data_IF_567777054373
#
_entry.id   IF_567777054373
#
_cell.length_a   1.000
_cell.length_b   1.000
_cell.length_c   1.000
_cell.angle_alpha   90.00
_cell.angle_beta   90.00
_cell.angle_gamma   90.00
#
_symmetry.space_group_name_H-M   'P 1'
#
loop_
_entity.id
_entity.type
_entity.pdbx_description
1 polymer ?
#
# COMPACT_ATOMS: atom_id res chain seq x y z
N UNK A 1 11.62 17.76 -26.96
CA UNK A 1 10.73 16.41 -26.67
C UNK A 1 9.99 16.11 -25.37
N UNK A 2 9.16 16.10 -25.46
CA UNK A 2 7.43 15.70 -24.51
C UNK A 2 7.47 14.67 -24.24
N UNK A 3 8.19 14.76 -23.04
CA UNK A 3 7.75 13.44 -21.80
C UNK A 3 6.39 13.25 -21.84
N UNK A 4 5.67 12.38 -22.04
CA UNK A 4 4.92 12.30 -21.99
C UNK A 4 4.67 11.48 -20.33
N UNK A 5 4.34 12.02 -19.07
CA UNK A 5 4.01 11.56 -18.01
C UNK A 5 2.86 10.21 -18.17
N UNK A 6 3.28 8.64 -18.26
CA UNK A 6 2.14 8.17 -17.81
C UNK A 6 1.82 7.37 -16.28
N UNK A 7 0.77 8.39 -16.20
CA UNK A 7 0.09 7.88 -14.99
C UNK A 7 -1.03 6.82 -14.95
N UNK A 8 0.46 5.68 -14.39
CA UNK A 8 -1.11 4.73 -14.01
C UNK A 8 -1.88 4.35 -12.91
N UNK A 9 -3.31 4.05 -13.22
CA UNK A 9 -3.79 4.22 -11.69
C UNK A 9 -3.77 2.72 -11.49
N UNK A 10 -3.48 2.35 -10.20
CA UNK A 10 -3.63 1.27 -9.28
C UNK A 10 -4.93 1.22 -8.78
N UNK A 11 -5.85 0.21 -9.17
CA UNK A 11 -7.06 0.26 -8.24
C UNK A 11 -6.76 -0.67 -6.88
N UNK A 12 -7.86 0.25 -5.70
CA UNK A 12 -7.88 -0.71 -4.78
C UNK A 12 -8.60 -1.35 -4.65
N UNK A 13 -9.09 -2.80 -3.70
CA UNK A 13 -10.01 -3.64 -3.77
C UNK A 13 -9.87 -4.45 -2.86
N UNK A 14 -11.63 -4.07 -2.34
CA UNK A 14 -11.63 -4.20 -0.99
C UNK A 14 -12.51 -5.69 -1.39
N UNK A 15 -11.63 -6.78 -0.09
CA UNK A 15 -12.10 -8.54 -0.72
C UNK A 15 -12.68 -8.39 1.16
N UNK A 16 -13.59 -9.58 1.16
CA UNK A 16 -13.87 -10.46 2.14
C UNK A 16 -12.91 -11.72 2.07
N UNK A 17 -12.30 -11.74 3.09
CA UNK A 17 -11.61 -12.99 3.43
C UNK A 17 -12.58 -14.36 3.90
N UNK A 18 -12.67 -15.10 2.78
CA UNK A 18 -13.20 -16.43 2.91
C UNK A 18 -11.90 -17.29 3.01
N UNK A 19 -12.09 -17.72 4.47
CA UNK A 19 -10.61 -18.73 4.79
C UNK A 19 -10.90 -19.77 4.96
N UNK A 20 -10.04 -20.38 3.56
CA UNK A 20 -9.24 -21.70 2.35
C UNK A 20 -8.29 -21.90 3.14
N UNK A 21 -8.15 -23.28 3.69
CA UNK A 21 -7.04 -23.95 4.66
C UNK A 21 -5.60 -23.87 3.24
N UNK A 22 -4.67 -23.37 3.94
CA UNK A 22 -4.01 -22.92 3.17
C UNK A 22 -2.52 -24.38 3.42
N UNK A 23 -2.25 -24.95 2.58
CA UNK A 23 -0.86 -26.05 2.22
C UNK A 23 0.33 -25.23 2.45
N UNK A 24 1.15 -25.85 3.55
CA UNK A 24 1.89 -24.35 4.36
C UNK A 24 3.18 -24.69 3.85
N UNK A 25 3.50 -24.09 2.66
CA UNK A 25 4.80 -23.13 2.36
C UNK A 25 4.94 -21.83 2.15
N UNK A 26 4.94 -21.51 3.30
CA UNK A 26 4.96 -19.60 3.17
C UNK A 26 6.51 -20.03 2.57
N UNK A 27 6.30 -19.09 1.40
CA UNK A 27 7.42 -18.72 0.71
C UNK A 27 7.56 -17.36 1.72
N UNK A 28 9.40 -16.84 1.74
CA UNK A 28 9.84 -16.01 1.90
C UNK A 28 9.82 -14.87 1.64
N UNK A 29 8.76 -14.17 1.81
CA UNK A 29 8.57 -12.77 1.35
C UNK A 29 9.78 -12.04 1.81
N UNK A 30 10.20 -10.78 1.34
CA UNK A 30 11.05 -9.30 1.73
C UNK A 30 9.81 -8.04 1.54
N UNK A 31 9.92 -7.48 2.71
CA UNK A 31 9.74 -6.33 3.17
C UNK A 31 10.02 -5.29 2.62
N UNK A 32 9.51 -4.45 1.44
CA UNK A 32 9.45 -3.23 1.11
C UNK A 32 9.42 -2.33 1.88
N UNK A 33 10.83 -0.96 2.16
CA UNK A 33 10.77 -0.03 2.79
C UNK A 33 9.44 0.91 2.37
N UNK A 34 9.15 1.07 3.88
CA UNK A 34 7.59 2.00 3.54
C UNK A 34 8.07 3.17 4.56
N UNK A 35 7.18 4.26 4.08
CA UNK A 35 7.15 5.98 5.02
C UNK A 35 5.59 5.73 5.07
N UNK A 36 5.37 6.21 6.22
CA UNK A 36 4.02 6.50 6.50
C UNK A 36 3.81 8.12 7.19
N UNK A 37 2.90 8.81 6.85
CA UNK A 37 3.07 10.25 7.32
C UNK A 37 1.66 11.01 7.28
N UNK A 38 1.52 12.04 7.77
CA UNK A 38 0.20 12.88 8.15
C UNK A 38 0.31 14.25 7.26
N UNK A 39 -0.76 14.80 6.39
CA UNK A 39 -0.30 15.98 5.74
C UNK A 39 -1.79 16.96 5.92
N UNK A 40 -2.43 17.60 6.15
CA UNK A 40 -3.27 18.38 6.29
C UNK A 40 -4.37 17.76 5.17
N UNK A 41 -4.15 17.02 4.20
CA UNK A 41 -5.37 16.22 3.50
C UNK A 41 -5.42 15.19 3.63
N UNK A 42 -4.53 14.14 4.95
CA UNK A 42 -5.07 12.95 5.85
C UNK A 42 -3.83 12.28 5.57
N UNK A 43 -3.49 10.94 5.59
CA UNK A 43 -2.42 10.19 5.55
C UNK A 43 -1.62 9.65 4.37
N UNK A 44 -0.82 9.41 4.02
CA UNK A 44 0.40 9.48 3.32
C UNK A 44 0.71 7.84 3.61
N UNK A 45 0.90 7.10 2.54
CA UNK A 45 1.45 5.92 2.95
C UNK A 45 2.82 5.54 1.41
N UNK A 46 3.78 5.61 1.46
CA UNK A 46 4.71 5.76 0.81
C UNK A 46 5.76 4.22 0.39
N UNK A 47 5.94 3.53 -0.94
CA UNK A 47 6.49 2.35 -0.60
C UNK A 47 7.05 2.16 -1.57
N UNK A 48 8.45 1.86 -1.47
CA UNK A 48 10.10 1.65 -2.72
C UNK A 48 9.43 0.09 -3.39
N UNK A 49 9.13 0.75 -4.51
CA UNK A 49 8.85 -0.67 -5.07
C UNK A 49 9.54 -0.41 -6.62
N UNK A 50 11.10 0.06 -6.83
CA UNK A 50 11.51 0.34 -8.21
C UNK A 50 11.89 -1.51 -9.22
N UNK A 51 11.50 -0.99 -10.20
CA UNK A 51 11.48 -2.42 -11.61
C UNK A 51 10.52 -2.84 -11.30
N UNK A 52 9.35 -2.25 -10.54
CA UNK A 52 8.37 -3.04 -10.88
C UNK A 52 7.03 -2.35 -11.66
N UNK A 53 6.65 -3.21 -12.60
CA UNK A 53 5.33 -2.54 -13.36
C UNK A 53 3.89 -2.76 -12.57
N UNK A 54 3.03 -1.59 -12.39
CA UNK A 54 2.17 -1.28 -11.96
C UNK A 54 0.79 -2.39 -11.93
N UNK A 55 1.09 -3.25 -12.86
CA UNK A 55 0.24 -4.79 -12.84
C UNK A 55 0.39 -5.85 -12.35
N UNK A 56 1.53 -5.25 -11.47
CA UNK A 56 2.32 -6.45 -10.60
C UNK A 56 2.14 -6.49 -9.46
N UNK A 57 1.13 -5.64 -8.98
CA UNK A 57 0.80 -4.77 -7.52
C UNK A 57 -0.36 -4.83 -7.36
N UNK A 58 -0.61 -5.71 -6.03
CA UNK A 58 -2.19 -5.74 -5.82
C UNK A 58 -1.93 -5.02 -3.87
N UNK A 59 -3.19 -4.17 -4.13
CA UNK A 59 -3.41 -3.40 -3.08
C UNK A 59 -4.97 -3.81 -2.48
N UNK A 60 -4.46 -4.23 -1.05
CA UNK A 60 -5.85 -5.37 -0.64
C UNK A 60 -6.06 -4.47 0.93
N UNK A 61 -7.51 -3.79 0.85
CA UNK A 61 -8.02 -3.25 2.19
C UNK A 61 -8.51 -4.19 3.05
N UNK A 62 -8.11 -4.99 3.98
CA UNK A 62 -8.47 -5.49 5.02
C UNK A 62 -9.27 -5.34 6.44
N UNK A 63 -10.21 -6.04 6.83
CA UNK A 63 -11.10 -5.97 8.14
C UNK A 63 -10.03 -5.17 9.01
N UNK A 64 -10.26 -4.30 9.84
CA UNK A 64 -9.63 -3.53 11.04
C UNK A 64 -8.78 -2.61 10.64
N UNK A 65 -9.16 -1.98 9.63
CA UNK A 65 -8.19 -0.99 8.74
C UNK A 65 -6.42 -0.94 8.78
N UNK A 66 -6.79 -2.65 8.24
CA UNK A 66 -5.24 -3.48 7.87
C UNK A 66 -5.23 -2.94 6.26
N UNK A 67 -3.83 -2.35 5.76
CA UNK A 67 -3.21 -2.70 4.04
C UNK A 67 -2.53 -3.30 4.07
N UNK A 68 -2.92 -3.94 3.19
CA UNK A 68 -2.22 -5.26 2.63
C UNK A 68 -1.39 -4.68 1.10
N UNK A 69 -0.31 -4.69 0.71
CA UNK A 69 0.50 -4.24 -0.62
C UNK A 69 1.30 -5.73 -0.35
N UNK A 70 1.43 -6.32 -1.91
CA UNK A 70 2.51 -7.19 -2.37
C UNK A 70 2.07 -7.39 -3.76
N UNK A 71 3.06 -8.49 -4.50
CA UNK A 71 3.31 -8.76 -5.86
C UNK A 71 4.37 -9.23 -5.31
N UNK A 72 5.60 -9.26 -6.90
CA UNK A 72 6.58 -10.11 -7.10
C UNK A 72 7.39 -8.91 -8.07
N UNK A 73 8.88 -9.22 -7.19
CA UNK A 73 9.44 -8.37 -8.21
C UNK A 73 10.58 -9.31 -8.93
N UNK A 74 11.01 -9.15 -10.57
CA UNK A 74 11.72 -9.93 -11.11
C UNK A 74 12.78 -9.39 -10.67
N UNK A 75 13.22 -10.34 -11.57
CA UNK A 75 14.89 -10.33 -11.64
C UNK A 75 15.41 -10.30 -13.02
N UNK A 76 14.54 -9.60 -13.92
CA UNK A 76 14.61 -9.82 -15.45
C UNK A 76 16.15 -9.20 -16.03
N UNK A 77 17.03 -8.75 -15.15
CA UNK A 77 18.41 -8.08 -15.92
C UNK A 77 19.73 -8.78 -15.52
N UNK A 78 19.48 -10.29 -14.92
CA UNK A 78 20.48 -11.00 -14.16
C UNK A 78 21.40 -11.48 -15.53
N UNK A 79 22.70 -11.77 -15.48
CA UNK A 79 23.01 -12.82 -17.28
C UNK A 79 22.79 -14.26 -16.22
N UNK A 80 22.80 -14.76 -16.74
CA UNK A 80 22.32 -16.71 -16.44
C UNK A 80 23.62 -17.10 -15.52
N UNK A 81 24.77 -16.57 -15.94
CA UNK A 81 26.21 -17.15 -14.86
C UNK A 81 26.59 -15.84 -14.69
N UNK A 82 26.38 -15.47 -12.90
CA UNK A 82 27.01 -14.60 -12.82
C UNK A 82 27.71 -14.64 -10.99
N UNK A 83 28.47 -14.45 -10.61
CA UNK A 83 29.09 -14.09 -9.32
C UNK A 83 28.35 -13.05 -8.82
N UNK A 84 27.81 -12.92 -7.69
CA UNK A 84 27.23 -11.54 -6.29
C UNK A 84 28.80 -11.45 -6.33
N UNK A 85 29.51 -10.14 -6.45
CA UNK A 85 30.20 -9.39 -4.96
C UNK A 85 29.49 -9.19 -3.90
N UNK A 86 28.20 -8.51 -3.94
CA UNK A 86 27.34 -7.96 -3.17
C UNK A 86 25.87 -8.29 -3.57
N UNK A 87 24.70 -8.45 -3.00
CA UNK A 87 23.59 -8.78 -3.24
C UNK A 87 22.78 -7.99 -1.70
N UNK A 88 21.96 -6.77 -2.45
CA UNK A 88 21.55 -5.67 -1.70
C UNK A 88 20.02 -5.40 -2.34
N UNK A 89 19.50 -5.65 -3.37
CA UNK A 89 18.56 -5.55 -3.72
C UNK A 89 17.60 -7.04 -3.80
N UNK A 90 16.59 -6.94 -2.72
CA UNK A 90 15.55 -8.35 -3.08
C UNK A 90 14.70 -8.02 -3.83
N UNK A 91 14.78 -9.70 -4.24
CA UNK A 91 13.40 -9.90 -5.57
C UNK A 91 12.46 -10.92 -5.16
N UNK A 92 11.85 -11.19 -5.73
CA UNK A 92 10.53 -12.23 -5.41
C UNK A 92 9.77 -11.97 -5.20
N UNK A 93 8.78 -12.38 -4.19
CA UNK A 93 7.51 -12.00 -3.75
C UNK A 93 7.59 -11.15 -2.69
N UNK A 94 6.92 -10.19 -2.49
CA UNK A 94 7.31 -9.26 -1.04
C UNK A 94 5.73 -8.86 -1.09
N UNK A 95 5.61 -8.63 0.57
CA UNK A 95 4.24 -8.33 1.56
C UNK A 95 4.66 -6.64 2.03
N UNK A 96 4.26 -6.17 2.36
CA UNK A 96 4.01 -4.91 3.60
C UNK A 96 2.54 -5.07 3.71
N UNK A 97 2.44 -5.22 5.20
CA UNK A 97 0.88 -5.17 5.64
C UNK A 97 1.39 -3.86 6.81
N UNK A 98 0.57 -2.98 6.46
CA UNK A 98 0.00 -1.85 7.83
C UNK A 98 -1.19 -1.55 8.08
N UNK A 99 -0.83 -1.97 9.95
CA UNK A 99 -2.14 -1.36 11.14
C UNK A 99 -2.30 -0.07 10.81
N UNK A 100 -3.35 0.69 10.12
CA UNK A 100 -3.93 2.02 10.06
C UNK A 100 -4.17 2.74 11.31
N UNK A 101 -3.97 3.94 12.30
CA UNK A 101 -4.52 4.45 12.85
C UNK A 101 -5.80 4.64 12.70
N UNK A 102 -6.91 4.76 13.18
CA UNK A 102 -8.61 5.19 13.34
C UNK A 102 -8.67 6.34 12.40
N UNK A 103 -9.68 6.85 11.89
CA UNK A 103 -9.80 8.08 11.59
C UNK A 103 -9.41 8.64 9.79
N UNK A 104 -9.20 7.59 9.21
CA UNK A 104 -8.64 7.41 8.00
C UNK A 104 -9.85 7.12 7.18
N UNK A 105 -10.61 7.27 5.87
CA UNK A 105 -11.02 6.11 5.21
C UNK A 105 -10.11 5.48 3.88
N UNK A 106 -9.90 4.19 4.26
CA UNK A 106 -9.36 3.52 3.43
C UNK A 106 -10.51 2.99 2.14
N UNK A 107 -11.88 3.17 2.20
CA UNK A 107 -12.40 3.12 1.30
C UNK A 107 -12.44 3.93 -0.05
N UNK A 108 -11.86 5.23 0.06
CA UNK A 108 -11.45 6.19 -0.43
C UNK A 108 -9.99 6.63 -0.87
N UNK A 109 -9.40 5.56 -0.28
CA UNK A 109 -7.89 5.40 -0.96
C UNK A 109 -7.84 5.98 -2.16
N UNK A 110 -6.85 6.39 -2.44
CA UNK A 110 -5.95 6.38 -4.22
C UNK A 110 -4.54 6.37 -4.55
N UNK A 111 -4.46 5.09 -5.12
CA UNK A 111 -2.96 4.85 -5.61
C UNK A 111 -2.39 5.18 -6.87
N UNK A 112 -0.83 5.73 -6.94
CA UNK A 112 -0.55 6.08 -7.79
C UNK A 112 1.13 5.71 -7.93
N UNK A 113 1.33 5.08 -8.81
CA UNK A 113 2.81 4.48 -9.06
C UNK A 113 3.91 5.20 -9.59
N UNK A 114 4.94 5.73 -9.41
CA UNK A 114 5.76 6.73 -10.16
C UNK A 114 6.98 6.28 -9.82
N UNK A 115 8.12 6.10 -10.47
CA UNK A 115 9.36 6.19 -10.90
C UNK A 115 9.86 5.03 -9.40
N UNK A 116 9.18 3.81 -9.37
CA UNK A 116 9.60 2.82 -8.62
C UNK A 116 9.18 3.12 -7.47
N UNK A 117 7.96 4.78 -7.18
CA UNK A 117 7.43 4.54 -5.96
C UNK A 117 6.00 4.47 -5.76
N UNK A 118 5.78 3.79 -5.09
CA UNK A 118 4.12 3.39 -4.58
C UNK A 118 3.39 4.84 -3.91
N UNK A 119 2.54 5.40 -4.28
CA UNK A 119 1.85 6.17 -2.99
C UNK A 119 0.44 6.64 -3.21
N UNK A 120 0.50 6.19 -1.62
CA UNK A 120 -1.14 5.79 -1.31
C UNK A 120 -1.99 6.89 -0.61
N UNK A 121 -2.46 7.53 -1.29
CA UNK A 121 -3.29 8.91 -0.01
C UNK A 121 -4.78 8.16 0.37
N UNK A 122 -4.75 8.55 1.63
CA UNK A 122 -5.53 8.01 2.31
C UNK A 122 -6.59 8.98 3.02
N UNK A 123 -7.68 9.83 2.11
CA UNK A 123 -8.32 10.80 3.35
C UNK A 123 -9.12 10.81 4.98
N UNK A 124 -8.82 12.08 5.35
CA UNK A 124 -9.36 11.62 6.63
C UNK A 124 -11.07 11.00 6.73
N UNK A 125 -11.75 10.18 7.45
CA UNK A 125 -12.29 9.73 7.60
C UNK A 125 -13.59 11.50 7.77
N UNK A 126 -14.41 11.03 7.34
CA UNK A 126 -15.59 12.21 7.49
C UNK A 126 -16.35 12.55 8.80
N UNK A 127 -15.97 13.09 9.07
CA UNK A 127 -16.31 13.20 11.05
C UNK A 127 -17.54 12.99 11.06
N UNK A 128 -18.40 11.69 11.71
CA UNK A 128 -19.75 12.08 12.15
C UNK A 128 -19.57 13.20 13.44
N UNK A 129 -20.37 14.21 12.60
CA UNK A 129 -20.87 15.31 13.19
C UNK A 129 -21.14 15.21 15.16
N UNK A 130 -20.24 15.06 15.84
CA UNK A 130 -20.99 15.19 16.70
C UNK A 130 -21.79 16.43 17.18
N UNK A 131 -22.58 16.42 17.50
CA UNK A 131 -24.35 17.23 17.50
C UNK A 131 -23.74 17.82 18.91
N UNK A 132 -22.97 18.82 19.07
CA UNK A 132 -22.74 19.67 20.46
C UNK A 132 -24.60 19.73 20.88
N UNK A 133 -25.04 18.69 21.44
CA UNK A 133 -26.40 18.98 22.51
C UNK A 133 -25.67 20.47 23.66
N UNK A 134 -25.88 21.56 23.91
CA UNK A 134 -25.96 22.25 24.86
C UNK A 134 -27.01 22.20 25.79
N UNK A 135 -26.79 21.12 26.74
CA UNK A 135 -27.31 21.03 27.49
C UNK A 135 -27.70 22.50 28.40
N UNK A 136 -28.94 22.94 28.65
CA UNK A 136 -29.38 24.14 29.06
C UNK A 136 -29.89 24.15 29.96
N UNK A 137 -29.34 23.81 31.43
CA UNK A 137 -29.56 23.48 32.75
C UNK A 137 -30.17 25.48 33.05
N UNK A 138 -31.62 25.63 32.54
CA UNK A 138 -32.20 26.68 33.32
C UNK A 138 -32.52 26.60 34.35
N UNK A 139 -32.94 27.35 35.49
CA UNK A 139 -33.10 27.55 36.92
C UNK A 139 -34.34 26.92 37.81
#
# INVERSE_FOLDING_TARGET
MATSKLSASVFVSQASVVSGAADGHVRPHWEPNTDVYVTEHGLVIKVELAGLRSEHLQIIVEEGNRLRIRGERPDSCRAPKCNFLVMNINYGPFESILELPPGYDLSQAKAHYLNGFLRIDVPLAARQTRKHTKSNNGT
#
